data_IF_476350435035
#
_entry.id   IF_476350435035
#
_cell.length_a   1.000
_cell.length_b   1.000
_cell.length_c   1.000
_cell.angle_alpha   90.00
_cell.angle_beta   90.00
_cell.angle_gamma   90.00
#
_symmetry.space_group_name_H-M   'P 1'
#
loop_
_entity.id
_entity.type
_entity.pdbx_description
1 polymer ?
#
# COMPACT_ATOMS: atom_id res chain seq x y z
N UNK A 1 72.06 -26.21 24.67
CA UNK A 1 72.88 -24.76 24.46
C UNK A 1 73.13 -24.21 23.26
N UNK A 2 72.72 -22.65 23.61
CA UNK A 2 73.09 -21.86 22.45
C UNK A 2 71.54 -20.81 22.99
N UNK A 3 71.24 -19.94 23.58
CA UNK A 3 71.31 -18.66 23.56
C UNK A 3 72.21 -17.84 22.50
N UNK A 4 72.31 -16.45 21.79
CA UNK A 4 71.22 -15.29 22.38
C UNK A 4 71.58 -14.66 20.44
N UNK A 5 70.81 -13.77 20.15
CA UNK A 5 69.94 -12.36 20.75
C UNK A 5 69.02 -11.99 20.09
N UNK A 6 67.94 -11.17 20.99
CA UNK A 6 66.80 -10.69 20.68
C UNK A 6 66.71 -9.47 19.54
N UNK A 7 65.84 -9.46 18.58
CA UNK A 7 65.42 -7.79 18.47
C UNK A 7 63.70 -7.97 17.69
N UNK A 8 63.34 -7.57 19.25
CA UNK A 8 61.87 -6.93 18.77
C UNK A 8 61.64 -5.88 17.90
N UNK A 9 60.21 -5.68 17.03
CA UNK A 9 59.33 -6.45 17.21
C UNK A 9 58.25 -5.53 16.00
N UNK A 10 57.50 -6.11 15.89
CA UNK A 10 56.30 -5.65 14.84
C UNK A 10 56.27 -4.48 14.32
N UNK A 11 56.03 -5.67 12.55
CA UNK A 11 55.96 -4.82 11.43
C UNK A 11 54.26 -5.49 11.06
N UNK A 12 53.28 -4.67 11.64
CA UNK A 12 51.81 -4.47 11.09
C UNK A 12 51.42 -4.95 9.76
N UNK A 13 51.40 -6.34 9.22
CA UNK A 13 50.91 -6.09 8.00
C UNK A 13 48.91 -4.90 7.77
N UNK A 14 49.18 -3.43 7.25
CA UNK A 14 48.06 -3.23 7.43
C UNK A 14 47.65 -3.83 6.01
N UNK A 15 46.82 -4.43 5.85
CA UNK A 15 45.78 -4.73 4.67
C UNK A 15 45.79 -3.98 4.21
N UNK A 16 46.34 -2.99 3.18
CA UNK A 16 45.08 -1.72 2.53
C UNK A 16 44.30 -2.31 1.64
N UNK A 17 43.29 -2.65 2.07
CA UNK A 17 41.88 -2.99 0.96
C UNK A 17 41.57 -1.37 0.23
N UNK A 18 42.25 -1.78 -0.58
CA UNK A 18 41.77 -0.21 -1.81
C UNK A 18 40.75 -1.12 -2.19
N UNK A 19 39.73 -1.31 -2.33
CA UNK A 19 38.66 -1.41 -2.93
C UNK A 19 37.87 -0.11 -3.77
N UNK A 20 38.90 -0.45 -4.79
CA UNK A 20 38.27 0.71 -6.11
C UNK A 20 37.05 0.35 -6.12
N UNK A 21 36.09 1.05 -5.63
CA UNK A 21 34.25 0.36 -6.00
C UNK A 21 34.52 1.13 -7.70
N UNK A 22 33.75 0.74 -8.71
CA UNK A 22 33.77 0.70 -9.83
C UNK A 22 32.90 2.12 -10.23
N UNK A 23 33.48 3.34 -10.86
CA UNK A 23 32.55 4.01 -11.12
C UNK A 23 31.41 3.89 -10.96
N UNK A 24 30.51 4.92 -10.44
CA UNK A 24 29.28 5.15 -10.16
C UNK A 24 28.57 5.87 -11.11
N UNK A 25 29.35 7.01 -11.78
CA UNK A 25 29.26 7.81 -12.78
C UNK A 25 27.76 7.50 -13.96
N UNK A 26 28.48 6.16 -14.75
CA UNK A 26 27.64 5.62 -15.70
C UNK A 26 26.53 5.07 -15.56
N UNK A 27 25.81 4.68 -14.47
CA UNK A 27 25.15 3.59 -14.00
C UNK A 27 24.03 5.09 -13.48
N UNK A 28 24.46 5.79 -12.75
CA UNK A 28 23.89 7.30 -12.02
C UNK A 28 23.16 7.84 -13.07
N UNK A 29 23.93 8.08 -14.25
CA UNK A 29 23.97 8.96 -15.35
C UNK A 29 22.39 7.95 -15.89
N UNK A 30 22.51 6.63 -16.29
CA UNK A 30 21.42 5.97 -16.63
C UNK A 30 20.10 6.19 -16.02
N UNK A 31 20.68 5.97 -14.90
CA UNK A 31 19.08 6.18 -14.04
C UNK A 31 18.52 7.51 -13.75
N UNK A 32 19.25 8.70 -13.89
CA UNK A 32 18.97 10.21 -13.83
C UNK A 32 18.31 10.30 -15.18
N UNK A 33 18.93 9.52 -16.27
CA UNK A 33 18.21 9.50 -17.69
C UNK A 33 16.64 8.90 -17.88
N UNK A 34 17.09 7.78 -17.04
CA UNK A 34 15.44 6.81 -17.15
C UNK A 34 14.44 7.53 -16.15
N UNK A 35 14.63 8.11 -15.14
CA UNK A 35 13.81 9.36 -14.06
C UNK A 35 13.25 10.27 -15.39
N UNK A 36 14.11 10.52 -15.74
CA UNK A 36 14.14 12.06 -16.20
C UNK A 36 13.00 11.39 -17.79
N UNK A 37 13.34 10.81 -18.47
CA UNK A 37 12.38 10.57 -19.75
C UNK A 37 11.23 9.52 -19.33
N UNK A 38 11.08 9.07 -17.57
CA UNK A 38 10.16 9.10 -17.48
C UNK A 38 8.89 9.91 -16.84
N UNK A 39 9.51 11.18 -16.16
CA UNK A 39 8.92 12.47 -15.97
C UNK A 39 8.54 13.24 -17.24
N UNK A 40 9.19 12.74 -18.45
CA UNK A 40 8.95 13.73 -19.48
C UNK A 40 7.32 13.67 -20.40
N UNK A 41 7.09 12.14 -20.15
CA UNK A 41 5.75 11.58 -20.01
C UNK A 41 4.93 11.32 -19.23
N UNK A 42 5.09 11.62 -17.83
CA UNK A 42 4.35 11.09 -16.46
C UNK A 42 5.00 12.68 -15.80
N UNK A 43 4.32 13.69 -16.62
CA UNK A 43 5.19 15.11 -15.24
C UNK A 43 3.81 15.04 -14.49
N UNK A 44 4.18 15.17 -12.87
CA UNK A 44 3.51 14.99 -11.89
C UNK A 44 2.77 16.62 -11.97
N UNK A 45 3.23 17.36 -12.52
CA UNK A 45 2.99 18.86 -12.44
C UNK A 45 3.05 19.33 -13.72
N UNK A 46 2.65 18.51 -14.90
CA UNK A 46 1.54 19.00 -16.23
C UNK A 46 0.31 20.09 -15.92
N UNK A 47 0.33 20.92 -16.54
CA UNK A 47 -0.88 22.41 -16.58
C UNK A 47 -2.40 21.59 -16.43
N UNK A 48 -2.31 20.74 -15.44
CA UNK A 48 -3.59 20.18 -15.12
C UNK A 48 -4.17 20.93 -13.91
N UNK A 49 -5.32 21.83 -14.04
CA UNK A 49 -6.01 23.19 -13.83
C UNK A 49 -6.74 22.75 -12.30
N UNK A 50 -6.47 21.27 -12.25
CA UNK A 50 -7.28 20.86 -11.53
C UNK A 50 -6.49 20.15 -9.89
N UNK A 51 -7.50 21.12 -8.47
CA UNK A 51 -6.74 20.78 -7.61
C UNK A 51 -6.80 19.44 -7.17
N UNK A 52 -5.67 18.84 -6.94
CA UNK A 52 -5.62 17.42 -6.52
C UNK A 52 -4.98 17.04 -4.90
N UNK A 53 -5.18 16.06 -3.97
CA UNK A 53 -4.43 15.58 -2.75
C UNK A 53 -3.57 15.31 -3.29
N UNK A 54 -2.26 15.41 -2.37
CA UNK A 54 -0.59 14.97 -3.04
C UNK A 54 -0.24 13.53 -2.16
N UNK A 55 -1.33 13.12 -0.83
CA UNK A 55 -1.72 11.97 -0.44
C UNK A 55 -2.27 11.85 -0.84
N UNK A 56 -3.24 11.28 -1.26
CA UNK A 56 -4.55 10.49 -2.30
C UNK A 56 -4.76 10.62 -3.53
N UNK A 57 -4.13 11.60 -4.19
CA UNK A 57 -4.53 11.59 -5.63
C UNK A 57 -6.13 11.94 -6.19
N UNK A 58 -6.53 12.19 -4.94
CA UNK A 58 -7.95 12.01 -5.19
C UNK A 58 -8.21 14.29 -5.77
N UNK A 59 -8.86 14.20 -7.22
CA UNK A 59 -9.32 15.49 -7.26
C UNK A 59 -10.52 16.19 -6.59
N UNK A 60 -9.77 17.66 -6.30
CA UNK A 60 -11.22 18.16 -5.53
C UNK A 60 -11.68 18.49 -6.12
N UNK A 61 -13.11 18.89 -5.41
CA UNK A 61 -14.37 19.56 -6.15
C UNK A 61 -14.48 20.93 -6.47
N UNK A 62 -14.90 21.40 -7.69
CA UNK A 62 -15.10 22.49 -8.13
C UNK A 62 -15.53 23.59 -6.75
N UNK A 63 -16.35 23.30 -5.77
CA UNK A 63 -16.36 23.80 -4.50
C UNK A 63 -15.09 23.98 -3.43
N UNK A 64 -14.08 23.66 -4.17
CA UNK A 64 -12.87 23.71 -3.11
C UNK A 64 -12.09 24.46 -3.34
N UNK A 65 -11.75 25.77 -2.57
CA UNK A 65 -10.61 26.78 -3.60
C UNK A 65 -9.60 27.32 -1.92
N UNK A 66 -9.27 26.22 -1.68
CA UNK A 66 -7.38 26.00 -0.88
C UNK A 66 -6.55 26.52 -1.43
N UNK A 67 -6.00 26.53 -2.80
CA UNK A 67 -5.58 27.44 -3.52
C UNK A 67 -5.84 28.92 -3.62
N UNK A 68 -6.84 29.04 -3.44
CA UNK A 68 -6.90 30.85 -3.32
C UNK A 68 -6.93 31.36 -1.83
N UNK A 69 -6.52 30.36 -0.51
CA UNK A 69 -6.65 31.26 0.16
C UNK A 69 -6.39 32.10 0.78
N UNK A 70 -4.89 33.05 0.31
CA UNK A 70 -4.61 34.16 0.12
C UNK A 70 -5.61 35.29 0.05
N UNK A 71 -6.37 34.67 -1.11
CA UNK A 71 -7.15 35.93 -1.66
C UNK A 71 -8.65 35.92 -0.65
N UNK A 72 -8.94 34.69 -0.38
CA UNK A 72 -10.02 34.89 0.30
C UNK A 72 -9.54 35.54 1.78
N UNK A 73 -8.40 35.22 2.23
CA UNK A 73 -7.96 36.19 3.70
C UNK A 73 -8.43 37.68 3.59
N UNK A 74 -7.79 37.96 2.70
CA UNK A 74 -7.57 39.30 1.83
C UNK A 74 -9.07 39.95 1.80
N UNK A 75 -10.09 39.08 1.51
CA UNK A 75 -11.44 39.61 1.06
C UNK A 75 -12.08 39.65 2.61
N UNK A 76 -11.54 38.67 3.24
CA UNK A 76 -12.07 38.74 5.01
C UNK A 76 -11.83 39.97 5.27
N UNK A 77 -10.16 40.48 5.69
CA UNK A 77 -9.65 41.83 6.00
C UNK A 77 -10.06 42.90 5.45
N UNK A 78 -10.46 42.69 3.90
CA UNK A 78 -11.51 44.15 3.43
C UNK A 78 -12.49 44.34 4.25
N UNK A 79 -13.36 43.24 4.54
CA UNK A 79 -14.78 43.29 5.27
C UNK A 79 -14.62 43.80 6.63
N UNK A 80 -13.34 43.80 7.41
CA UNK A 80 -13.42 44.48 8.67
C UNK A 80 -12.90 45.44 8.86
N UNK A 81 -12.20 46.00 7.76
CA UNK A 81 -11.99 47.62 7.63
C UNK A 81 -13.66 48.62 7.86
N UNK A 82 -13.20 49.60 9.62
CA UNK A 82 -14.01 50.22 9.98
C UNK A 82 -15.11 49.52 10.45
N UNK A 83 -15.30 48.37 10.72
CA UNK A 83 -16.29 47.62 11.59
C UNK A 83 -15.24 47.56 13.00
N UNK A 84 -16.35 47.93 14.28
CA UNK A 84 -16.12 47.68 15.23
C UNK A 84 -15.78 46.31 15.95
N UNK A 85 -14.61 46.04 16.58
CA UNK A 85 -14.32 45.04 16.80
C UNK A 85 -15.33 43.67 17.50
N UNK A 86 -16.26 44.30 18.68
CA UNK A 86 -17.16 43.90 18.85
C UNK A 86 -18.32 43.40 18.40
N UNK A 87 -18.49 44.12 17.05
CA UNK A 87 -19.95 43.55 16.10
C UNK A 87 -19.42 42.61 15.06
N UNK A 88 -18.17 42.73 14.42
CA UNK A 88 -17.43 42.05 13.71
C UNK A 88 -17.83 40.41 14.23
N UNK A 89 -18.62 39.77 13.39
CA UNK A 89 -18.75 38.04 13.89
C UNK A 89 -17.76 37.57 12.68
N UNK A 90 -16.83 36.56 12.55
CA UNK A 90 -16.26 35.49 11.50
C UNK A 90 -17.18 34.34 11.28
N UNK A 91 -18.09 34.50 9.58
CA UNK A 91 -18.34 33.91 9.34
C UNK A 91 -18.16 32.68 8.78
N UNK A 92 -18.23 31.47 8.96
CA UNK A 92 -17.74 30.17 8.55
C UNK A 92 -17.88 29.79 7.11
N UNK A 93 -19.21 30.50 6.12
CA UNK A 93 -19.58 30.55 4.68
C UNK A 93 -18.55 31.69 3.65
N UNK A 94 -18.04 32.37 4.46
CA UNK A 94 -16.80 33.32 4.06
C UNK A 94 -15.45 32.26 4.06
N UNK A 95 -15.05 31.70 4.69
CA UNK A 95 -13.72 30.85 5.08
C UNK A 95 -13.76 30.02 3.55
N UNK A 96 -12.35 29.60 3.70
CA UNK A 96 -11.70 28.71 2.66
C UNK A 96 -12.42 27.26 2.52
N UNK A 97 -13.10 26.71 1.49
CA UNK A 97 -13.43 25.40 1.36
C UNK A 97 -12.51 24.44 1.11
N UNK A 98 -11.98 23.80 2.14
CA UNK A 98 -10.97 22.79 1.79
C UNK A 98 -11.31 21.76 1.45
N UNK A 99 -10.66 20.14 0.69
CA UNK A 99 -11.37 19.23 -0.07
C UNK A 99 -11.36 18.11 1.51
N UNK A 100 -11.27 18.69 2.78
CA UNK A 100 -11.88 17.54 3.81
C UNK A 100 -13.04 18.20 4.44
N UNK A 101 -13.69 19.30 3.76
CA UNK A 101 -14.75 19.99 4.40
C UNK A 101 -16.07 19.08 3.73
N UNK A 102 -15.64 17.80 3.17
CA UNK A 102 -16.76 16.78 2.23
C UNK A 102 -17.58 16.07 3.59
N UNK A 103 -17.78 16.38 4.32
CA UNK A 103 -18.51 15.55 5.39
C UNK A 103 -19.59 16.17 5.09
N UNK A 104 -20.21 16.37 3.97
CA UNK A 104 -21.86 17.23 3.95
C UNK A 104 -22.81 16.21 4.32
N UNK A 105 -23.70 16.60 5.23
CA UNK A 105 -24.85 15.57 5.84
C UNK A 105 -26.17 16.71 5.32
N UNK A 106 -27.31 15.76 4.75
CA UNK A 106 -28.48 16.68 4.82
C UNK A 106 -29.08 16.50 6.13
N UNK A 107 -29.89 17.48 6.77
CA UNK A 107 -30.16 17.32 7.59
C UNK A 107 -31.65 18.56 7.10
N UNK A 108 -32.96 17.75 7.59
CA UNK A 108 -33.80 18.67 7.05
C UNK A 108 -33.68 19.27 5.15
N UNK A 109 -32.89 18.83 4.21
CA UNK A 109 -33.15 19.09 3.69
C UNK A 109 -32.06 20.02 3.29
N UNK A 110 -30.97 20.90 3.90
CA UNK A 110 -30.47 21.66 3.89
C UNK A 110 -29.14 20.93 4.43
N UNK A 111 -27.92 21.16 3.28
CA UNK A 111 -26.55 20.71 3.15
C UNK A 111 -25.72 21.19 4.48
N UNK A 112 -25.61 20.36 5.48
CA UNK A 112 -24.77 21.21 6.41
C UNK A 112 -23.05 20.52 6.34
N UNK A 113 -22.32 21.46 6.63
CA UNK A 113 -20.78 20.72 6.53
C UNK A 113 -20.80 20.08 8.22
N UNK A 114 -20.60 19.05 8.32
CA UNK A 114 -19.79 18.35 9.70
C UNK A 114 -18.45 18.05 9.75
N UNK A 115 -17.88 18.81 10.76
CA UNK A 115 -16.73 18.57 11.44
C UNK A 115 -16.92 17.15 12.11
N UNK A 116 -15.85 16.19 11.87
CA UNK A 116 -16.42 15.09 12.71
C UNK A 116 -15.66 15.63 13.98
N UNK A 117 -14.29 16.36 14.02
CA UNK A 117 -13.70 16.56 15.29
C UNK A 117 -14.48 17.58 15.92
N UNK A 118 -15.30 18.01 15.56
CA UNK A 118 -16.03 19.05 16.06
C UNK A 118 -17.52 18.72 17.06
N UNK A 119 -17.60 17.68 15.89
CA UNK A 119 -18.98 16.03 16.34
C UNK A 119 -18.60 15.23 17.61
N UNK A 120 -16.98 14.87 17.43
CA UNK A 120 -16.65 14.02 18.54
C UNK A 120 -16.76 14.46 19.97
N UNK A 121 -16.22 15.86 19.93
CA UNK A 121 -15.89 16.70 20.78
C UNK A 121 -17.63 16.83 21.49
N UNK A 122 -18.27 16.73 20.76
CA UNK A 122 -19.74 17.36 21.26
C UNK A 122 -20.22 15.88 21.68
N UNK A 123 -20.43 14.95 20.91
CA UNK A 123 -20.99 13.71 21.45
C UNK A 123 -20.41 13.58 22.61
N UNK A 124 -18.61 13.35 23.05
CA UNK A 124 -17.98 13.55 24.45
C UNK A 124 -18.40 14.21 25.06
N UNK A 125 -18.62 15.46 25.39
CA UNK A 125 -19.29 16.57 26.14
C UNK A 125 -20.51 16.00 26.78
N UNK A 126 -21.54 15.57 26.13
CA UNK A 126 -23.20 15.34 25.99
C UNK A 126 -23.05 13.97 26.62
N UNK A 127 -22.03 12.80 25.97
CA UNK A 127 -21.90 11.97 26.81
C UNK A 127 -21.08 12.05 28.24
N UNK A 128 -20.48 13.16 28.74
CA UNK A 128 -20.13 13.32 29.98
C UNK A 128 -21.46 13.63 31.13
N UNK A 129 -21.36 12.70 32.17
CA UNK A 129 -22.64 12.44 32.88
C UNK A 129 -23.36 11.75 32.64
N UNK A 130 -23.66 11.30 31.58
CA UNK A 130 -24.35 10.17 31.10
C UNK A 130 -23.87 8.97 31.67
N UNK A 131 -22.55 8.36 31.74
CA UNK A 131 -22.24 7.36 32.23
C UNK A 131 -21.45 7.70 33.93
N UNK A 132 -21.44 6.69 34.73
CA UNK A 132 -20.66 6.61 35.98
C UNK A 132 -19.05 7.08 35.22
N UNK A 133 -18.89 6.14 34.83
CA UNK A 133 -17.42 5.64 33.92
C UNK A 133 -16.98 5.98 32.27
N UNK A 134 -16.69 7.19 32.32
CA UNK A 134 -16.31 7.92 30.38
C UNK A 134 -15.94 6.85 29.46
N UNK A 135 -15.60 5.86 30.71
CA UNK A 135 -14.53 4.23 29.72
C UNK A 135 -15.86 3.56 28.77
N UNK A 136 -16.82 4.03 29.54
CA UNK A 136 -17.79 3.10 28.70
C UNK A 136 -18.27 3.61 27.29
N UNK A 137 -18.76 5.02 27.49
CA UNK A 137 -18.34 5.59 25.72
C UNK A 137 -17.92 5.10 24.99
N UNK A 138 -16.52 4.87 24.97
CA UNK A 138 -15.59 4.21 24.19
C UNK A 138 -15.52 2.73 24.22
N UNK A 139 -16.17 2.05 24.55
CA UNK A 139 -16.68 0.55 24.65
C UNK A 139 -17.30 0.15 23.46
N UNK A 140 -17.84 0.97 22.69
CA UNK A 140 -18.08 0.73 21.60
C UNK A 140 -17.11 0.80 19.97
N UNK A 141 -17.17 0.56 18.74
CA UNK A 141 -16.05 1.29 17.89
C UNK A 141 -16.67 2.73 17.47
N UNK A 142 -16.27 3.97 17.61
CA UNK A 142 -16.82 5.28 16.92
C UNK A 142 -16.26 5.00 15.49
N UNK A 143 -16.16 4.33 14.78
CA UNK A 143 -16.19 4.54 13.73
C UNK A 143 -17.26 3.59 12.84
N UNK A 144 -17.79 4.22 11.85
CA UNK A 144 -18.36 3.73 10.78
C UNK A 144 -17.90 2.54 10.02
N UNK A 145 -16.60 2.11 10.11
CA UNK A 145 -16.50 1.29 9.51
C UNK A 145 -14.99 0.23 10.76
N UNK A 146 -14.99 -0.60 10.91
CA UNK A 146 -13.78 -1.38 11.65
C UNK A 146 -12.48 -0.93 11.57
N UNK A 147 -12.33 0.17 12.20
CA UNK A 147 -10.57 0.64 11.67
C UNK A 147 -9.45 -0.62 12.01
N UNK A 148 -9.64 -1.37 12.30
CA UNK A 148 -8.95 -3.03 12.43
C UNK A 148 -8.69 -3.68 10.99
N UNK A 149 -10.25 -2.97 10.20
CA UNK A 149 -10.07 -3.50 8.96
C UNK A 149 -10.18 -2.79 7.62
N UNK A 150 -9.47 -1.85 8.00
CA UNK A 150 -9.47 -0.74 7.13
C UNK A 150 -8.52 0.23 7.29
N UNK A 151 -8.32 1.32 6.52
CA UNK A 151 -6.95 2.35 6.35
C UNK A 151 -8.07 3.55 6.67
N UNK A 152 -7.36 4.63 6.92
CA UNK A 152 -7.87 6.01 6.95
C UNK A 152 -8.23 6.50 5.46
N UNK A 153 -7.56 6.08 4.64
CA UNK A 153 -8.18 6.22 2.88
C UNK A 153 -9.86 5.37 2.78
N UNK A 154 -10.15 4.31 3.68
CA UNK A 154 -11.53 3.67 3.56
C UNK A 154 -11.05 2.26 3.02
N UNK A 155 -9.69 2.23 2.21
CA UNK A 155 -9.54 0.81 1.91
C UNK A 155 -9.20 -0.29 2.89
N UNK A 156 -9.41 -1.53 2.54
CA UNK A 156 -9.56 -2.58 3.55
C UNK A 156 -8.18 -2.73 3.65
N UNK A 157 -7.41 -3.11 5.35
CA UNK A 157 -5.78 -3.21 5.14
C UNK A 157 -5.51 -4.68 4.70
N UNK A 158 -3.87 -4.73 4.58
CA UNK A 158 -3.21 -5.79 3.96
C UNK A 158 -3.62 -6.95 4.96
N UNK A 159 -3.51 -8.31 4.76
CA UNK A 159 -3.31 -9.10 5.48
C UNK A 159 -2.22 -9.85 4.92
N UNK A 160 -1.06 -9.38 6.39
CA UNK A 160 0.28 -9.91 6.52
C UNK A 160 0.44 -10.93 6.96
N UNK A 161 0.12 -11.95 5.87
CA UNK A 161 -0.19 -13.27 5.73
C UNK A 161 1.06 -14.11 5.75
N UNK A 162 2.39 -13.42 5.07
CA UNK A 162 3.62 -13.98 5.03
C UNK A 162 3.94 -13.95 6.68
N UNK A 163 3.91 -12.76 7.32
CA UNK A 163 4.33 -12.58 8.73
C UNK A 163 3.74 -13.79 9.71
N UNK A 164 2.13 -13.44 9.49
CA UNK A 164 1.30 -14.94 9.97
C UNK A 164 1.81 -16.26 9.75
N UNK A 165 2.20 -16.52 8.79
CA UNK A 165 2.68 -17.59 8.04
C UNK A 165 3.73 -18.38 9.07
N UNK A 166 5.38 -17.11 8.78
CA UNK A 166 6.09 -17.67 9.23
C UNK A 166 6.21 -17.95 10.91
N UNK A 167 5.24 -16.76 11.56
CA UNK A 167 4.73 -16.89 13.04
C UNK A 167 4.45 -18.55 13.45
N UNK A 168 3.06 -19.06 12.51
CA UNK A 168 2.69 -20.40 12.31
C UNK A 168 3.82 -21.55 12.34
N UNK A 169 4.56 -21.11 11.22
CA UNK A 169 5.47 -22.07 10.77
C UNK A 169 6.85 -22.43 12.37
N UNK A 170 7.03 -20.96 13.26
CA UNK A 170 7.29 -21.45 14.42
C UNK A 170 6.85 -21.82 15.28
N UNK A 171 5.60 -22.36 15.35
CA UNK A 171 4.95 -22.25 16.71
C UNK A 171 4.29 -23.13 17.27
N UNK A 172 3.96 -24.35 15.62
CA UNK A 172 3.24 -25.66 15.37
C UNK A 172 4.47 -26.27 14.73
N UNK A 173 4.70 -27.28 15.72
CA UNK A 173 5.08 -28.49 15.32
C UNK A 173 4.61 -29.29 14.51
N UNK A 174 4.97 -29.21 13.05
CA UNK A 174 3.99 -30.02 12.01
C UNK A 174 4.73 -31.62 12.07
N UNK A 175 4.60 -31.73 13.31
CA UNK A 175 5.74 -33.53 13.04
C UNK A 175 3.41 -33.73 13.02
N UNK A 176 2.81 -33.50 12.23
CA UNK A 176 1.80 -34.38 11.92
C UNK A 176 2.64 -36.14 11.25
N UNK A 177 2.44 -36.84 12.00
CA UNK A 177 2.89 -38.72 11.94
C UNK A 177 2.50 -38.68 10.54
N UNK A 178 3.13 -38.83 9.66
CA UNK A 178 2.41 -39.64 7.94
C UNK A 178 1.64 -41.20 8.61
N UNK A 179 0.64 -40.71 9.10
CA UNK A 179 0.04 -41.95 9.20
C UNK A 179 -1.09 -41.83 7.83
N UNK A 180 -0.52 -42.91 7.23
CA UNK A 180 -1.00 -43.33 6.12
C UNK A 180 -2.30 -42.99 5.73
N UNK A 181 -1.98 -42.06 5.14
CA UNK A 181 -3.07 -41.21 4.57
C UNK A 181 -3.40 -42.13 2.81
N UNK A 182 -3.51 -43.34 2.46
CA UNK A 182 -3.69 -44.33 1.80
C UNK A 182 -5.07 -43.82 0.97
N UNK A 183 -4.71 -43.11 -0.43
CA UNK A 183 -6.54 -42.24 -0.62
C UNK A 183 -6.13 -40.86 -0.27
N UNK A 184 -4.85 -40.26 -0.35
CA UNK A 184 -5.10 -38.26 -0.48
C UNK A 184 -5.35 -38.18 -1.50
N UNK A 185 -6.59 -37.31 -1.86
CA UNK A 185 -6.20 -36.09 -3.29
C UNK A 185 -5.30 -34.98 -2.47
N UNK A 186 -4.57 -34.82 -3.57
CA UNK A 186 -3.63 -33.80 -3.31
C UNK A 186 -4.14 -32.38 -4.12
N UNK A 187 -4.49 -31.11 -3.14
CA UNK A 187 -5.18 -30.39 -4.12
C UNK A 187 -3.94 -29.17 -3.86
N UNK A 188 -3.50 -28.32 -5.38
CA UNK A 188 -2.54 -27.81 -5.07
C UNK A 188 -2.72 -26.48 -5.87
N UNK A 189 -2.10 -25.15 -4.75
CA UNK A 189 -2.84 -23.84 -5.48
C UNK A 189 -2.04 -23.89 -6.60
N UNK A 190 -2.33 -23.40 -8.00
CA UNK A 190 -2.02 -23.13 -9.17
C UNK A 190 -1.10 -22.03 -9.10
N UNK A 191 -1.39 -20.66 -8.21
CA UNK A 191 -0.42 -19.38 -8.15
C UNK A 191 0.82 -19.52 -7.45
N UNK A 192 0.72 -20.36 -6.61
CA UNK A 192 1.57 -20.67 -5.61
C UNK A 192 2.55 -21.84 -6.53
N UNK A 193 2.45 -22.87 -7.29
CA UNK A 193 3.29 -23.67 -8.25
C UNK A 193 4.01 -22.85 -9.01
N UNK A 194 3.43 -22.00 -9.53
CA UNK A 194 3.87 -21.32 -10.86
C UNK A 194 4.93 -20.45 -10.13
N UNK A 195 5.05 -19.72 -8.95
CA UNK A 195 6.61 -19.03 -8.54
C UNK A 195 7.49 -19.86 -8.21
N UNK A 196 7.20 -21.68 -8.14
CA UNK A 196 8.30 -22.34 -7.44
C UNK A 196 9.32 -22.82 -8.41
N UNK A 197 8.70 -22.56 -9.94
CA UNK A 197 9.95 -22.87 -10.93
C UNK A 197 10.24 -22.00 -11.44
N UNK A 198 11.91 -21.32 -11.21
CA UNK A 198 12.49 -20.43 -12.41
C UNK A 198 12.40 -20.51 -13.86
N UNK A 199 11.83 -20.14 -15.03
CA UNK A 199 11.56 -20.07 -16.39
C UNK A 199 12.81 -19.81 -17.07
N UNK A 200 13.43 -20.60 -17.91
CA UNK A 200 14.50 -20.21 -18.69
C UNK A 200 14.08 -19.02 -19.93
N UNK A 201 14.45 -18.52 -20.04
CA UNK A 201 14.08 -17.32 -21.22
C UNK A 201 14.39 -18.23 -22.33
N UNK A 202 13.31 -18.13 -23.48
CA UNK A 202 13.47 -18.62 -24.91
C UNK A 202 12.90 -19.98 -24.71
N UNK A 203 12.13 -20.25 -23.58
CA UNK A 203 11.72 -21.83 -23.71
C UNK A 203 10.46 -21.69 -24.59
N UNK A 204 9.83 -22.32 -24.75
CA UNK A 204 8.29 -22.68 -25.44
C UNK A 204 7.23 -22.77 -24.51
N UNK A 205 6.09 -22.03 -24.38
CA UNK A 205 5.28 -22.26 -23.58
C UNK A 205 4.67 -23.91 -23.35
N UNK A 206 4.61 -25.09 -24.49
CA UNK A 206 4.89 -26.22 -24.34
C UNK A 206 5.61 -26.78 -23.24
N UNK A 207 7.21 -26.47 -23.56
CA UNK A 207 7.93 -26.84 -23.30
C UNK A 207 8.12 -26.61 -21.21
N UNK A 208 7.77 -25.41 -21.22
CA UNK A 208 7.48 -24.16 -19.66
C UNK A 208 6.28 -25.43 -19.24
N UNK A 209 5.10 -25.73 -19.64
CA UNK A 209 4.34 -26.82 -19.20
C UNK A 209 4.60 -27.99 -18.83
N UNK A 210 5.47 -28.50 -19.85
CA UNK A 210 6.00 -29.97 -19.45
C UNK A 210 7.04 -29.67 -17.76
N UNK A 211 7.77 -29.14 -17.92
CA UNK A 211 8.40 -28.83 -17.01
C UNK A 211 7.67 -28.58 -15.60
N UNK A 212 6.46 -27.86 -15.29
CA UNK A 212 5.57 -27.94 -14.41
C UNK A 212 4.76 -29.54 -13.87
N UNK A 213 4.35 -30.27 -15.45
CA UNK A 213 3.98 -31.56 -15.15
C UNK A 213 4.82 -32.40 -14.70
N UNK A 214 5.93 -32.31 -15.23
CA UNK A 214 7.29 -33.28 -14.84
C UNK A 214 7.38 -32.91 -12.89
N UNK A 215 7.44 -31.77 -12.40
CA UNK A 215 7.53 -31.79 -10.93
C UNK A 215 6.54 -31.95 -10.19
N UNK A 216 5.01 -32.19 -10.80
CA UNK A 216 3.99 -32.36 -9.64
C UNK A 216 3.96 -33.78 -9.87
N UNK A 217 4.27 -34.52 -11.43
CA UNK A 217 4.23 -36.09 -11.39
C UNK A 217 5.27 -37.35 -10.41
N UNK A 218 6.22 -36.18 -10.51
CA UNK A 218 7.76 -36.57 -9.42
C UNK A 218 7.23 -36.56 -8.04
N UNK A 219 6.63 -35.88 -7.60
CA UNK A 219 6.36 -35.52 -6.26
C UNK A 219 4.79 -35.61 -5.28
N UNK A 220 4.12 -36.08 -6.24
CA UNK A 220 2.52 -36.27 -6.28
C UNK A 220 2.31 -37.50 -7.09
N UNK A 221 1.45 -38.64 -6.26
CA UNK A 221 1.18 -40.17 -7.07
C UNK A 221 0.01 -39.54 -8.04
N UNK A 222 0.13 -40.35 -9.28
CA UNK A 222 -0.03 -39.97 -10.72
C UNK A 222 -1.62 -40.30 -10.30
N UNK A 223 -2.86 -39.59 -10.61
CA UNK A 223 -4.35 -39.85 -10.63
C UNK A 223 -5.27 -39.20 -9.32
N UNK A 224 -4.34 -38.87 -8.30
CA UNK A 224 -4.76 -38.22 -6.87
C UNK A 224 -4.09 -36.73 -6.99
N UNK A 225 -3.99 -36.25 -7.99
CA UNK A 225 -3.48 -34.63 -7.66
C UNK A 225 -4.14 -33.95 -8.65
N UNK A 226 -4.72 -32.62 -7.91
CA UNK A 226 -5.54 -31.17 -9.04
C UNK A 226 -4.71 -30.09 -8.59
N UNK A 227 -4.76 -29.89 -9.52
CA UNK A 227 -3.97 -28.02 -9.35
C UNK A 227 -5.50 -27.45 -9.48
N UNK A 228 -5.20 -26.40 -8.91
CA UNK A 228 -6.57 -24.96 -9.11
C UNK A 228 -5.81 -24.00 -9.12
N UNK A 229 -6.24 -23.40 -10.07
CA UNK A 229 -6.09 -21.65 -10.12
C UNK A 229 -7.73 -20.84 -9.94
N UNK A 230 -6.89 -19.55 -9.60
CA UNK A 230 -7.54 -18.75 -9.34
C UNK A 230 -8.68 -18.20 -9.91
N UNK A 231 -10.20 -18.75 -9.87
CA UNK A 231 -11.00 -17.86 -11.34
C UNK A 231 -10.91 -16.33 -11.32
N UNK A 232 -10.85 -15.68 -12.18
CA UNK A 232 -11.67 -14.00 -12.18
C UNK A 232 -13.10 -13.87 -12.86
N UNK A 233 -13.77 -13.20 -11.92
CA UNK A 233 -14.78 -13.43 -12.41
C UNK A 233 -15.11 -11.12 -12.84
N UNK A 234 -15.86 -10.93 -13.75
CA UNK A 234 -15.92 -9.67 -14.20
C UNK A 234 -16.81 -8.69 -13.00
N UNK A 235 -16.54 -9.73 -11.90
CA UNK A 235 -17.43 -8.81 -10.78
C UNK A 235 -16.94 -8.76 -9.82
N UNK A 236 -16.87 -7.37 -8.77
CA UNK A 236 -15.97 -7.36 -7.75
C UNK A 236 -15.92 -7.95 -6.63
N UNK A 237 -14.40 -8.12 -6.91
CA UNK A 237 -13.97 -9.50 -6.08
C UNK A 237 -12.87 -9.22 -5.03
N UNK A 238 -13.02 -9.90 -3.72
CA UNK A 238 -11.94 -9.78 -2.59
C UNK A 238 -10.85 -9.28 -2.93
N UNK A 239 -10.30 -9.76 -4.00
CA UNK A 239 -8.94 -9.47 -4.68
C UNK A 239 -8.83 -8.05 -5.47
N UNK A 240 -9.34 -7.72 -6.25
CA UNK A 240 -9.66 -5.91 -7.24
C UNK A 240 -8.98 -4.46 -5.69
N UNK A 241 -8.81 -4.73 -4.64
CA UNK A 241 -7.91 -3.59 -4.05
C UNK A 241 -6.31 -4.37 -3.96
N UNK A 242 -6.31 -5.91 -4.12
CA UNK A 242 -5.00 -6.43 -4.12
C UNK A 242 -4.16 -6.08 -5.55
N UNK A 243 -5.00 -6.38 -6.88
CA UNK A 243 -4.67 -5.98 -7.70
C UNK A 243 -4.31 -4.07 -8.24
N UNK A 244 -5.76 -3.70 -7.65
CA UNK A 244 -5.16 -2.11 -7.98
C UNK A 244 -3.59 -1.40 -7.11
N UNK A 245 -3.51 -2.30 -5.89
CA UNK A 245 -2.02 -2.26 -5.11
C UNK A 245 -1.09 -2.58 -6.15
N UNK A 246 -0.92 -4.06 -6.40
CA UNK A 246 -0.03 -4.55 -7.11
C UNK A 246 0.34 -3.53 -8.41
N UNK A 247 -1.00 -2.88 -9.16
CA UNK A 247 -0.74 -2.24 -10.72
C UNK A 247 -0.37 -0.60 -10.05
N UNK A 248 -0.62 -0.37 -8.64
CA UNK A 248 0.23 1.12 -8.51
C UNK A 248 1.87 1.01 -8.13
N UNK A 249 2.15 -0.58 -7.88
CA UNK A 249 3.70 -0.89 -7.60
C UNK A 249 4.62 -1.37 -8.78
N UNK A 250 3.56 -2.10 -9.62
CA UNK A 250 4.08 -2.26 -10.79
C UNK A 250 3.04 -1.76 -12.07
N UNK A 251 4.56 -0.52 -12.74
CA UNK A 251 3.53 0.50 -13.93
C UNK A 251 4.70 -0.21 -14.87
N UNK A 252 4.93 -1.50 -15.15
CA UNK A 252 6.04 -1.82 -16.03
C UNK A 252 5.88 -3.59 -16.62
N UNK A 253 4.12 -4.45 -15.97
CA UNK A 253 4.53 -5.75 -17.12
C UNK A 253 3.92 -5.24 -18.43
N UNK A 254 4.55 -5.54 -18.96
CA UNK A 254 3.91 -6.03 -20.72
C UNK A 254 2.43 -6.61 -20.25
N UNK A 255 1.14 -6.13 -21.08
CA UNK A 255 0.36 -7.06 -21.13
C UNK A 255 0.05 -8.28 -22.15
N UNK A 256 0.28 -9.75 -21.43
CA UNK A 256 0.52 -10.87 -22.19
C UNK A 256 -0.59 -11.20 -23.03
N UNK A 257 -0.87 -10.65 -24.31
CA UNK A 257 -1.91 -11.57 -24.95
C UNK A 257 -1.61 -12.67 -25.53
N UNK A 258 -2.64 -13.52 -24.97
CA UNK A 258 -2.49 -14.66 -25.59
C UNK A 258 -3.32 -14.99 -26.80
N UNK A 259 -2.94 -15.80 -27.77
CA UNK A 259 -3.32 -16.21 -29.48
C UNK A 259 -3.91 -17.72 -29.04
N UNK A 260 -5.12 -18.19 -29.75
CA UNK A 260 -5.02 -19.25 -30.22
C UNK A 260 -4.02 -20.43 -30.74
N UNK A 261 -3.20 -19.75 -31.39
CA UNK A 261 -1.91 -20.35 -31.62
C UNK A 261 -0.85 -20.68 -30.69
N UNK A 262 -0.99 -19.92 -29.36
CA UNK A 262 0.44 -20.39 -28.32
C UNK A 262 -0.43 -21.54 -27.64
N UNK A 263 -1.59 -22.32 -27.95
CA UNK A 263 -1.89 -23.09 -27.10
C UNK A 263 -1.52 -24.96 -27.90
#
# INVERSE_FOLDING_TARGET
MKQCKNLQAQGSKQVTCTKKQPIQGKRDQKDILSVMNFFKSHNPFDDDNTLRNIQTGEIADATVNADNAKDVGNKILASMKNQNIVDYTFKKSLQVVTQASKSKIKVDGETVDVDPQLLFQRCTSAANGLFEDPSEIFRFELCSVPSALFENNGLPREAHKSTLAAALWNTVDCAASDNDIDDAVYILDGGSLLHRIPWTRGESFKSICKVYIDYITRLYPSGSTVVVFDGYSQQPSTKDITHIRRNLSIRNSPDIHFTDDML
#
